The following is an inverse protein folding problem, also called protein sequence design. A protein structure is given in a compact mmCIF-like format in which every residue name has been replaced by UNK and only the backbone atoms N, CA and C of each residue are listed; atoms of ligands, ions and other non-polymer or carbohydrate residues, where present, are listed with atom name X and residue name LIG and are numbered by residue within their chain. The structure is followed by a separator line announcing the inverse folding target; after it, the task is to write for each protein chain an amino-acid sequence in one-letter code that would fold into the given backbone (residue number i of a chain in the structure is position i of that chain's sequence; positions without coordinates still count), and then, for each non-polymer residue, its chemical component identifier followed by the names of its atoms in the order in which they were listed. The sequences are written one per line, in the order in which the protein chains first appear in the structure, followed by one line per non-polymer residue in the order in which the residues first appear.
data_IF_593927390602
#
_entry.id   IF_593927390602
#
_cell.length_a   1.000
_cell.length_b   1.000
_cell.length_c   1.000
_cell.angle_alpha   90.00
_cell.angle_beta   90.00
_cell.angle_gamma   90.00
#
_symmetry.space_group_name_H-M   'P 1'
#
loop_
_entity.id
_entity.type
_entity.pdbx_description
1 polymer ?
#
# COMPACT_ATOMS: atom_id res chain seq x y z
N UNK A 1 0.35 11.91 -11.57
CA UNK A 1 -0.57 11.87 -10.55
C UNK A 1 0.12 12.78 -9.37
N UNK A 2 -0.44 14.04 -9.13
CA UNK A 2 -0.30 14.86 -7.37
C UNK A 2 0.04 13.94 -6.27
N UNK A 3 1.06 13.81 -6.14
CA UNK A 3 0.98 13.05 -4.76
C UNK A 3 0.48 14.14 -3.32
N UNK A 4 -0.55 13.62 -2.82
CA UNK A 4 -1.42 14.05 -1.26
C UNK A 4 -1.13 13.67 -0.30
N UNK A 5 -1.48 14.48 0.67
CA UNK A 5 -1.02 13.54 1.87
C UNK A 5 -2.38 12.87 2.54
N UNK A 6 -3.51 12.74 1.90
CA UNK A 6 -4.83 11.65 1.90
C UNK A 6 -4.13 10.34 1.10
N UNK A 7 -3.85 10.48 0.28
CA UNK A 7 -3.53 9.35 -0.70
C UNK A 7 -2.07 8.68 -0.03
N UNK A 8 -0.99 9.49 0.32
CA UNK A 8 -0.11 9.07 1.05
C UNK A 8 -0.59 7.76 2.41
N UNK A 9 -1.26 8.62 3.42
CA UNK A 9 -2.08 8.34 4.18
C UNK A 9 -2.61 6.83 4.10
N UNK A 10 -3.34 6.89 2.97
CA UNK A 10 -4.20 5.56 2.91
C UNK A 10 -3.22 4.42 1.81
N UNK A 11 -2.23 4.85 1.43
CA UNK A 11 -1.07 4.15 0.96
C UNK A 11 -0.02 3.47 2.51
N UNK A 12 0.18 4.31 3.17
CA UNK A 12 0.44 3.60 4.66
C UNK A 12 -0.25 2.91 4.86
N UNK A 13 -1.61 3.25 5.71
CA UNK A 13 -2.66 1.78 5.81
C UNK A 13 -2.93 0.83 4.87
N UNK A 14 -2.26 0.80 4.09
CA UNK A 14 -2.79 -0.45 3.09
C UNK A 14 -1.62 -1.49 3.20
N UNK A 15 -0.04 -0.18 3.54
CA UNK A 15 0.79 -1.19 3.78
C UNK A 15 0.76 -1.74 4.78
N UNK A 16 0.44 -1.30 6.19
CA UNK A 16 0.19 -1.57 7.18
C UNK A 16 -0.48 -2.96 7.30
N UNK A 17 -1.74 -3.19 6.56
CA UNK A 17 -2.63 -4.29 6.91
C UNK A 17 -1.45 -5.50 5.98
N UNK A 18 -1.18 -5.15 5.38
CA UNK A 18 -0.16 -6.15 4.13
C UNK A 18 1.30 -7.01 5.30
N UNK A 19 1.86 -5.82 5.89
CA UNK A 19 3.01 -6.15 7.11
C UNK A 19 2.94 -6.93 7.93
N UNK A 20 1.40 -7.11 8.22
CA UNK A 20 0.87 -8.16 9.18
C UNK A 20 1.19 -9.81 8.50
N UNK A 21 1.06 -9.81 6.92
CA UNK A 21 1.55 -11.05 6.81
C UNK A 21 1.05 -11.94 6.32
N UNK A 22 -0.40 -11.90 7.06
CA UNK A 22 -1.35 -12.88 7.39
C UNK A 22 -2.48 -13.58 6.02
N UNK A 23 -1.95 -12.69 5.34
CA UNK A 23 -3.20 -13.20 3.64
C UNK A 23 -1.27 -12.62 2.75
N UNK A 24 -2.49 -13.08 1.50
CA UNK A 24 -1.37 -12.50 0.08
C UNK A 24 -1.88 -10.75 -0.20
N UNK A 25 -0.69 -10.19 -0.03
CA UNK A 25 -0.49 -8.85 -0.21
C UNK A 25 -1.69 -8.49 -1.40
N UNK A 26 -1.37 -9.11 -2.45
CA UNK A 26 -2.83 -8.65 -3.50
C UNK A 26 -3.72 -9.08 -2.97
N UNK A 27 -4.22 -10.16 -2.60
CA UNK A 27 -5.74 -9.70 -1.52
C UNK A 27 -6.08 -8.94 -0.60
N UNK A 28 -5.08 -8.49 0.32
CA UNK A 28 -5.25 -7.72 1.27
C UNK A 28 -5.37 -6.26 0.28
N UNK A 29 -5.07 -5.92 -0.93
CA UNK A 29 -5.02 -4.50 -1.79
C UNK A 29 -6.44 -5.00 -2.08
N UNK A 30 -7.00 -6.03 -2.72
CA UNK A 30 -7.94 -6.01 -3.10
C UNK A 30 -9.08 -5.76 -2.45
N UNK A 31 -8.90 -6.13 -0.97
CA UNK A 31 -9.99 -6.40 0.10
C UNK A 31 -10.39 -4.30 0.17
N UNK A 32 -8.94 -3.85 0.31
CA UNK A 32 -8.54 -2.63 0.84
C UNK A 32 -9.22 -1.72 -0.48
N UNK A 33 -9.15 -1.63 -1.69
CA UNK A 33 -9.86 -1.23 -3.21
C UNK A 33 -11.48 -1.31 -2.80
N UNK A 34 -12.06 -2.30 -2.10
CA UNK A 34 -13.32 -2.63 -2.29
C UNK A 34 -13.80 -2.06 -1.25
N UNK A 35 -13.34 -1.78 -0.07
CA UNK A 35 -13.56 -0.81 1.05
C UNK A 35 -13.87 0.82 0.48
N UNK A 36 -12.32 0.87 -0.02
CA UNK A 36 -12.02 2.42 -0.50
C UNK A 36 -12.69 2.99 -1.72
N UNK A 37 -13.74 2.76 -1.89
CA UNK A 37 -14.73 2.61 -3.49
C UNK A 37 -14.10 3.80 -4.33
N UNK A 38 -14.15 5.42 -3.27
CA UNK A 38 -14.09 6.61 -3.98
C UNK A 38 -12.55 6.96 -4.46
N UNK A 39 -11.68 5.87 -4.07
CA UNK A 39 -10.14 5.58 -5.03
C UNK A 39 -10.53 5.21 -6.29
N UNK A 40 -9.99 6.59 -7.37
CA UNK A 40 -9.99 6.20 -8.76
C UNK A 40 -8.75 5.78 -9.18
N UNK A 41 -8.70 5.12 -10.53
CA UNK A 41 -7.98 4.12 -10.78
C UNK A 41 -6.35 4.54 -10.73
N UNK A 42 -6.02 5.84 -10.85
CA UNK A 42 -4.55 6.59 -10.41
C UNK A 42 -4.58 6.09 -9.73
N UNK A 43 -4.87 6.56 -8.44
CA UNK A 43 -4.80 6.13 -6.91
C UNK A 43 -4.10 5.33 -6.49
N UNK A 44 -5.11 4.53 -7.02
CA UNK A 44 -5.21 2.72 -6.83
C UNK A 44 -4.23 1.64 -7.10
N UNK A 45 -3.83 2.72 -8.53
CA UNK A 45 -2.38 2.30 -9.31
C UNK A 45 -1.45 2.91 -8.32
N UNK A 46 -1.26 4.09 -7.42
CA UNK A 46 -0.25 4.21 -6.87
C UNK A 46 0.14 4.00 -5.66
N UNK A 47 -0.94 3.36 -4.64
CA UNK A 47 -1.43 2.69 -3.18
C UNK A 47 -0.53 1.29 -3.76
N UNK A 48 -0.98 0.84 -4.59
CA UNK A 48 -0.36 -0.88 -5.24
C UNK A 48 1.03 -0.55 -5.46
N UNK A 49 1.60 0.20 -6.10
CA UNK A 49 2.67 0.49 -6.53
C UNK A 49 3.77 1.24 -5.38
N UNK A 50 3.27 1.80 -4.53
CA UNK A 50 4.06 2.12 -3.21
C UNK A 50 4.10 0.76 -2.05
N UNK A 51 3.15 -0.28 -2.02
CA UNK A 51 2.95 -1.19 -1.18
C UNK A 51 4.04 -2.23 -1.97
N UNK A 52 3.54 -2.22 -2.99
CA UNK A 52 4.50 -3.24 -3.56
C UNK A 52 5.90 -3.07 -3.94
N UNK A 53 6.54 -1.76 -3.85
CA UNK A 53 7.72 -1.07 -3.87
C UNK A 53 8.62 -1.59 -2.48
N UNK A 54 7.78 -0.95 -1.39
CA UNK A 54 8.04 -1.56 -0.29
C UNK A 54 8.59 -3.01 0.40
N UNK A 55 7.83 -3.41 -0.59
CA UNK A 55 7.51 -5.47 -0.10
C UNK A 55 9.15 -6.15 -1.09
N UNK A 56 8.77 -5.40 -2.27
CA UNK A 56 10.39 -5.77 -2.86
C UNK A 56 11.34 -5.54 -2.28
N UNK A 57 11.55 -4.74 -1.23
CA UNK A 57 12.68 -4.11 -0.70
C UNK A 57 12.69 -4.30 0.63
N UNK A 58 11.40 -5.11 1.53
CA UNK A 58 11.10 -5.33 2.79
C UNK A 58 12.66 -5.53 3.58
N UNK A 59 13.45 -6.70 3.07
CA UNK A 59 14.51 -6.87 3.81
C UNK A 59 15.35 -5.45 4.05
N UNK A 60 15.88 -5.09 3.15
CA UNK A 60 16.38 -4.07 3.37
C UNK A 60 16.32 -2.50 3.79
N UNK A 61 14.69 -2.69 3.57
CA UNK A 61 13.97 -0.93 4.58
C UNK A 61 14.08 -1.61 6.09
N UNK A 62 13.71 -2.84 6.08
CA UNK A 62 13.70 -3.25 8.02
C UNK A 62 14.87 -2.92 8.47
N UNK A 63 16.17 -3.17 8.01
CA UNK A 63 17.09 -2.85 8.55
C UNK A 63 17.60 -1.49 8.40
N UNK A 64 17.33 -0.52 7.91
CA UNK A 64 17.65 0.69 7.43
C UNK A 64 16.67 2.03 8.05
N UNK A 65 15.19 1.32 8.23
CA UNK A 65 14.39 2.36 8.66
C UNK A 65 14.19 1.89 10.31
N UNK A 66 14.49 2.70 11.37
CA UNK A 66 14.65 2.65 12.50
C UNK A 66 12.83 2.17 13.06
#
# INVERSE_FOLDING_TARGET
MELTPPLLQLATQALDLVLDFKRPADAVLSAFFREHKKLGSHDRAFVAEAVFGVLRRYRYLSVVVP
#
